data_IF_701631776420
#
_entry.id   IF_701631776420
#
_cell.length_a   1.000
_cell.length_b   1.000
_cell.length_c   1.000
_cell.angle_alpha   90.00
_cell.angle_beta   90.00
_cell.angle_gamma   90.00
#
_symmetry.space_group_name_H-M   'P 1'
#
loop_
_entity.id
_entity.type
_entity.pdbx_description
1 polymer ?
#
# COMPACT_ATOMS: atom_id res chain seq x y z
N UNK A 1 8.72 3.06 -3.60
CA UNK A 1 9.27 4.53 -2.87
C UNK A 1 9.99 5.04 -3.48
N UNK A 2 11.73 4.44 -3.42
CA UNK A 2 12.62 4.82 -3.92
C UNK A 2 12.66 6.01 -5.30
N UNK A 3 12.10 5.24 -6.45
CA UNK A 3 12.09 5.60 -7.59
C UNK A 3 10.80 6.87 -7.81
N UNK A 4 10.01 6.63 -6.58
CA UNK A 4 9.15 8.17 -6.42
C UNK A 4 9.70 9.26 -6.52
N UNK A 5 10.66 9.11 -5.76
CA UNK A 5 11.63 10.54 -4.78
C UNK A 5 12.45 10.67 -5.73
N UNK A 6 12.97 9.97 -7.05
CA UNK A 6 14.61 10.29 -7.17
C UNK A 6 14.12 10.54 -9.04
N UNK A 7 12.91 10.17 -9.61
CA UNK A 7 12.41 10.29 -10.65
C UNK A 7 11.75 11.11 -11.16
N UNK A 8 11.54 11.66 -12.61
CA UNK A 8 10.62 13.01 -12.69
C UNK A 8 9.41 12.25 -12.55
N UNK A 9 8.30 13.33 -11.97
CA UNK A 9 6.84 12.64 -12.34
C UNK A 9 6.28 14.00 -12.64
N UNK A 10 5.27 13.23 -13.86
CA UNK A 10 5.02 14.25 -14.90
C UNK A 10 4.13 15.66 -13.90
N UNK A 11 3.92 16.78 -14.59
CA UNK A 11 2.89 17.92 -13.70
C UNK A 11 1.70 17.07 -14.28
N UNK A 12 1.01 17.66 -12.90
CA UNK A 12 -0.64 17.38 -12.99
C UNK A 12 -0.95 18.84 -13.91
N UNK A 13 -2.04 18.13 -14.41
CA UNK A 13 -2.36 19.08 -15.43
C UNK A 13 -3.53 20.17 -14.77
N UNK A 14 -3.50 21.33 -15.37
CA UNK A 14 -4.01 22.77 -14.70
C UNK A 14 -5.32 22.91 -14.13
N UNK A 15 -6.27 21.71 -14.77
CA UNK A 15 -7.42 21.66 -14.27
C UNK A 15 -7.92 20.91 -13.22
N UNK A 16 -7.28 20.43 -12.41
CA UNK A 16 -7.50 19.53 -11.37
C UNK A 16 -7.92 20.84 -10.33
N UNK A 17 -8.74 20.49 -9.23
CA UNK A 17 -9.07 21.25 -7.93
C UNK A 17 -8.28 20.86 -7.08
N UNK A 18 -7.76 21.69 -5.96
CA UNK A 18 -7.09 21.44 -4.85
C UNK A 18 -7.21 20.37 -4.51
N UNK A 19 -8.59 19.89 -4.12
CA UNK A 19 -9.45 19.01 -3.48
C UNK A 19 -9.13 17.64 -4.01
N UNK A 20 -8.91 17.71 -5.26
CA UNK A 20 -8.64 16.33 -6.02
C UNK A 20 -7.09 16.11 -5.83
N UNK A 21 -6.76 16.44 -5.77
CA UNK A 21 -4.66 16.87 -6.06
C UNK A 21 -4.28 16.17 -4.43
N UNK A 22 -5.16 16.65 -3.48
CA UNK A 22 -4.89 16.04 -2.02
C UNK A 22 -5.56 14.60 -1.74
N UNK A 23 -6.40 14.42 -2.51
CA UNK A 23 -7.33 13.37 -2.39
C UNK A 23 -6.37 11.86 -2.96
N UNK A 24 -5.57 12.64 -4.15
CA UNK A 24 -4.87 11.52 -4.67
C UNK A 24 -3.46 11.32 -4.41
N UNK A 25 -3.09 12.50 -3.53
CA UNK A 25 -1.76 12.37 -2.68
C UNK A 25 -2.03 11.34 -1.49
N UNK A 26 -2.87 11.67 -0.95
CA UNK A 26 -3.21 10.93 0.56
C UNK A 26 -3.31 9.40 0.24
N UNK A 27 -4.43 8.97 -1.19
CA UNK A 27 -4.17 7.83 -1.44
C UNK A 27 -3.10 7.31 -1.95
N UNK A 28 -2.57 7.76 -2.68
CA UNK A 28 -0.97 6.94 -2.94
C UNK A 28 0.15 7.01 -1.66
N UNK A 29 0.19 7.76 -0.82
CA UNK A 29 0.71 7.55 0.48
C UNK A 29 0.06 6.89 1.21
N UNK A 30 -0.91 6.73 1.36
CA UNK A 30 -1.37 5.73 2.44
C UNK A 30 -1.28 3.71 1.67
N UNK A 31 -1.08 3.99 0.36
CA UNK A 31 -0.96 2.65 -0.57
C UNK A 31 0.32 2.43 0.00
N UNK A 32 1.55 3.74 -0.29
CA UNK A 32 3.02 3.22 0.15
C UNK A 32 3.01 2.75 1.51
N UNK A 33 2.37 3.48 2.52
CA UNK A 33 2.09 3.15 4.28
C UNK A 33 2.01 1.86 4.03
N UNK A 34 0.77 1.05 3.58
CA UNK A 34 0.08 0.13 3.27
C UNK A 34 1.40 -1.20 2.24
N UNK A 35 1.63 -1.13 1.89
CA UNK A 35 2.47 -1.85 1.45
C UNK A 35 3.90 -2.39 2.20
N UNK A 36 4.58 -1.33 3.08
CA UNK A 36 5.01 -1.75 3.69
C UNK A 36 4.61 -2.00 5.25
N UNK A 37 3.39 -1.72 5.62
CA UNK A 37 2.87 -2.10 6.96
C UNK A 37 2.52 -3.82 6.99
N UNK A 38 1.62 -3.84 5.55
CA UNK A 38 1.12 -5.49 5.37
C UNK A 38 2.20 -6.71 5.44
N UNK A 39 3.62 -6.48 4.51
CA UNK A 39 4.53 -7.63 4.71
C UNK A 39 5.16 -7.46 6.43
N UNK A 40 5.33 -6.69 6.64
CA UNK A 40 5.94 -6.32 8.22
C UNK A 40 5.06 -6.79 9.46
N UNK A 41 3.90 -6.72 9.38
CA UNK A 41 2.85 -7.23 10.14
C UNK A 41 2.65 -8.71 9.68
N UNK A 42 2.56 -9.18 8.67
CA UNK A 42 2.70 -10.41 8.66
C UNK A 42 4.31 -11.16 8.69
N UNK A 43 5.08 -10.78 8.77
CA UNK A 43 6.70 -11.21 9.16
C UNK A 43 7.16 -11.25 10.84
N UNK A 44 6.20 -10.31 11.60
CA UNK A 44 5.77 -10.07 12.62
C UNK A 44 4.94 -11.34 12.76
N UNK A 45 3.91 -11.68 12.33
CA UNK A 45 2.70 -13.11 13.05
C UNK A 45 3.26 -14.00 12.91
N UNK A 46 4.06 -14.06 11.28
CA UNK A 46 4.94 -15.37 11.19
C UNK A 46 6.08 -15.93 12.40
N UNK A 47 6.86 -14.80 12.43
CA UNK A 47 7.85 -15.00 13.40
C UNK A 47 7.32 -15.25 14.76
N UNK A 48 6.19 -14.56 15.82
CA UNK A 48 5.41 -15.12 17.10
C UNK A 48 4.85 -16.18 16.85
N UNK A 49 4.78 -17.08 15.73
CA UNK A 49 3.94 -18.29 15.74
C UNK A 49 4.95 -19.35 15.65
N UNK A 50 6.14 -19.06 15.44
CA UNK A 50 7.71 -20.19 15.52
C UNK A 50 7.49 -20.67 13.89
N UNK A 51 6.42 -20.22 13.09
CA UNK A 51 6.71 -20.51 11.38
C UNK A 51 7.74 -19.82 10.63
N UNK A 52 8.78 -20.45 10.79
CA UNK A 52 10.43 -20.19 9.29
C UNK A 52 9.12 -20.04 8.16
N UNK A 53 9.50 -18.66 7.74
CA UNK A 53 8.92 -18.25 5.96
C UNK A 53 9.73 -19.09 5.80
N UNK A 54 9.73 -20.01 4.61
CA UNK A 54 10.89 -20.66 4.21
C UNK A 54 9.98 -19.93 2.64
N UNK A 55 11.67 -19.10 2.18
CA UNK A 55 10.95 -18.11 1.03
C UNK A 55 12.94 -18.06 0.53
N UNK A 56 13.03 -18.70 -0.48
CA UNK A 56 14.52 -19.11 -0.95
C UNK A 56 15.59 -19.47 0.36
N UNK A 57 15.58 -18.67 1.50
CA UNK A 57 16.23 -18.74 2.51
C UNK A 57 15.72 -18.92 3.72
N UNK A 58 16.53 -19.07 4.72
CA UNK A 58 15.42 -19.19 6.06
C UNK A 58 15.83 -17.60 6.68
N UNK A 59 14.46 -17.41 7.27
CA UNK A 59 14.51 -16.00 7.41
C UNK A 59 14.46 -15.92 9.16
N UNK A 60 15.40 -15.42 9.17
CA UNK A 60 15.43 -15.25 11.21
C UNK A 60 13.93 -14.46 11.30
N UNK A 61 13.50 -15.65 12.70
CA UNK A 61 12.89 -14.92 13.84
C UNK A 61 12.94 -13.88 14.09
N UNK A 62 11.95 -12.41 14.38
CA UNK A 62 12.05 -11.36 14.72
C UNK A 62 12.25 -11.25 16.14
N UNK A 63 11.57 -12.60 16.91
CA UNK A 63 10.55 -12.26 18.44
C UNK A 63 10.36 -13.73 18.55
N UNK A 64 10.52 -14.35 19.88
CA UNK A 64 10.52 -15.67 20.04
C UNK A 64 8.94 -15.60 20.42
N UNK A 65 8.78 -17.03 20.36
CA UNK A 65 7.14 -17.18 20.59
C UNK A 65 6.32 -16.90 21.36
N UNK A 66 5.07 -16.24 20.94
CA UNK A 66 4.25 -15.20 21.47
C UNK A 66 3.05 -15.70 21.10
N UNK A 67 2.40 -16.46 21.93
CA UNK A 67 0.81 -16.31 20.96
C UNK A 67 -0.14 -14.95 21.25
N UNK A 68 -0.19 -14.44 22.07
CA UNK A 68 -0.84 -13.11 22.23
C UNK A 68 -0.32 -12.24 21.10
N UNK A 69 1.30 -12.13 21.31
CA UNK A 69 1.57 -11.17 20.13
C UNK A 69 1.36 -11.73 18.72
N UNK A 70 1.31 -12.74 18.20
CA UNK A 70 0.91 -13.41 16.97
C UNK A 70 -0.50 -13.11 16.89
N UNK A 71 -2.08 -13.08 17.64
CA UNK A 71 -3.24 -13.04 17.75
C UNK A 71 -3.15 -11.47 17.50
N UNK A 72 -2.55 -10.98 18.09
CA UNK A 72 -2.67 -9.14 18.12
C UNK A 72 -1.41 -8.61 16.42
N UNK A 73 -0.83 -9.52 16.21
CA UNK A 73 -0.41 -9.44 14.65
C UNK A 73 -1.37 -9.75 13.65
N UNK A 74 -2.07 -10.77 13.89
CA UNK A 74 -2.96 -11.37 12.73
C UNK A 74 -4.08 -10.21 12.74
N UNK A 75 -4.88 -10.05 13.58
CA UNK A 75 -5.43 -8.91 13.86
C UNK A 75 -5.15 -7.47 12.94
N UNK A 76 -4.21 -7.08 13.79
CA UNK A 76 -3.59 -6.04 12.65
C UNK A 76 -3.48 -6.27 11.39
N UNK A 77 -3.10 -7.40 10.41
CA UNK A 77 -2.31 -7.98 9.19
C UNK A 77 -3.77 -8.06 8.51
N UNK A 78 -4.81 -8.19 9.10
CA UNK A 78 -6.14 -8.00 8.81
C UNK A 78 -7.05 -7.09 8.35
N UNK A 79 -7.11 -6.37 9.95
CA UNK A 79 -6.90 -4.98 9.55
C UNK A 79 -6.75 -3.90 8.63
N UNK A 80 -5.50 -4.20 8.25
CA UNK A 80 -4.50 -3.31 7.08
C UNK A 80 -4.91 -4.06 5.44
N UNK A 81 -5.01 -5.27 5.61
CA UNK A 81 -6.03 -6.10 4.07
C UNK A 81 -6.70 -5.29 3.61
N UNK A 82 -7.72 -5.31 4.44
CA UNK A 82 -9.11 -4.53 4.42
C UNK A 82 -8.81 -2.72 3.93
N UNK A 83 -8.32 -2.56 4.81
CA UNK A 83 -7.67 -1.25 4.47
C UNK A 83 -6.88 -0.97 3.30
N UNK A 84 -6.02 -1.99 2.49
CA UNK A 84 -5.42 -2.07 1.39
C UNK A 84 -6.73 -1.88 0.58
N UNK A 85 -7.30 -3.23 0.59
CA UNK A 85 -8.52 -3.05 -0.63
C UNK A 85 -9.41 -1.49 -0.81
N UNK A 86 -9.41 -1.21 0.42
CA UNK A 86 -10.23 0.02 0.02
C UNK A 86 -9.47 1.02 -0.79
N UNK A 87 -8.02 0.83 -0.01
CA UNK A 87 -7.37 2.37 -1.02
C UNK A 87 -7.11 1.76 -2.72
N UNK A 88 -7.05 0.62 -2.79
CA UNK A 88 -6.72 0.04 -4.41
C UNK A 88 -8.04 0.46 -4.66
N UNK A 89 -9.32 0.23 -4.12
CA UNK A 89 -10.59 0.48 -5.05
C UNK A 89 -10.64 1.78 -5.46
N UNK A 90 -9.99 2.83 -4.34
CA UNK A 90 -10.73 3.99 -4.51
C UNK A 90 -9.34 4.87 -5.79
N UNK A 91 -8.34 4.26 -5.53
CA UNK A 91 -7.26 4.30 -6.79
C UNK A 91 -7.69 4.13 -8.53
N UNK A 92 -7.88 3.00 -8.37
CA UNK A 92 -8.78 2.15 -9.98
C UNK A 92 -9.69 3.29 -9.63
N UNK A 93 -10.98 3.49 -9.20
CA UNK A 93 -12.15 4.37 -9.46
C UNK A 93 -11.71 5.74 -9.43
N UNK A 94 -10.35 6.48 -9.06
CA UNK A 94 -9.93 7.79 -9.52
C UNK A 94 -9.55 7.82 -10.70
N UNK A 95 -8.29 6.47 -10.92
CA UNK A 95 -7.97 6.45 -12.42
C UNK A 95 -9.56 6.32 -13.29
N UNK A 96 -9.88 5.88 -13.08
CA UNK A 96 -11.22 5.42 -14.18
C UNK A 96 -12.18 6.68 -13.95
N UNK A 97 -12.47 7.37 -13.65
CA UNK A 97 -13.18 8.66 -13.24
C UNK A 97 -12.88 9.86 -14.18
N UNK A 98 -11.01 10.19 -13.85
CA UNK A 98 -10.38 10.70 -14.39
C UNK A 98 -10.08 10.85 -16.27
N UNK A 99 -9.78 9.47 -16.22
CA UNK A 99 -10.20 9.08 -18.02
C UNK A 99 -11.09 8.89 -18.75
N UNK A 100 -12.39 8.63 -18.11
CA UNK A 100 -13.64 8.53 -18.85
C UNK A 100 -14.56 9.92 -18.54
N UNK A 101 -14.98 10.74 -17.38
CA UNK A 101 -15.19 10.95 -17.17
C UNK A 101 -14.44 12.64 -17.22
N UNK A 102 -13.09 12.57 -16.68
CA UNK A 102 -12.46 13.98 -16.53
C UNK A 102 -11.68 14.64 -18.16
N UNK A 103 -11.94 13.37 -19.05
CA UNK A 103 -11.32 13.14 -20.37
C UNK A 103 -10.01 13.64 -20.26
N UNK A 104 -8.99 13.10 -19.27
CA UNK A 104 -7.75 13.17 -19.09
C UNK A 104 -7.01 12.28 -19.18
N UNK A 105 -6.45 11.65 -20.12
CA UNK A 105 -5.60 10.72 -20.50
C UNK A 105 -4.60 10.17 -19.15
N UNK A 106 -4.99 9.97 -18.33
CA UNK A 106 -3.64 9.80 -16.87
C UNK A 106 -3.02 8.50 -17.08
N UNK A 107 -3.50 7.30 -18.12
CA UNK A 107 -2.97 6.29 -18.30
C UNK A 107 -1.62 6.40 -18.92
N UNK A 108 -1.31 7.82 -19.73
CA UNK A 108 -0.18 8.49 -20.15
C UNK A 108 0.59 8.55 -19.29
N UNK A 109 0.56 8.30 -17.49
CA UNK A 109 1.10 9.52 -16.45
C UNK A 109 1.78 8.28 -16.22
N UNK A 110 1.25 6.49 -16.22
CA UNK A 110 1.35 5.48 -15.55
C UNK A 110 1.99 4.35 -16.43
N UNK A 111 1.73 4.36 -17.89
CA UNK A 111 2.48 3.85 -18.85
C UNK A 111 3.71 4.93 -19.62
#
# INVERSE_FOLDING_TARGET
IFFRVFTYVPPLSANFSRFVINASKTIHFGLYALMVLMPLSGYVMSSASSKEIKYFFHIPLLVNENKELASVANQLHSILAYFMILFIALHIIGALKHTFIDKQNIFKRMI
#
